data_IF_815007475139
#
_entry.id   IF_815007475139
#
_cell.length_a   1.000
_cell.length_b   1.000
_cell.length_c   1.000
_cell.angle_alpha   90.00
_cell.angle_beta   90.00
_cell.angle_gamma   90.00
#
_symmetry.space_group_name_H-M   'P 1'
#
loop_
_entity.id
_entity.type
_entity.pdbx_description
1 polymer ?
#
# COMPACT_ATOMS: atom_id res chain seq x y z
N UNK A 1 10.75 -16.27 -6.00
CA UNK A 1 10.64 -15.40 -5.31
C UNK A 1 9.52 -14.98 -4.65
N UNK A 2 10.53 -13.91 -3.66
CA UNK A 2 8.61 -13.86 -2.34
C UNK A 2 8.15 -12.72 -2.49
N UNK A 3 7.03 -13.03 -2.45
CA UNK A 3 5.84 -12.58 -2.57
C UNK A 3 5.69 -11.56 -1.80
N UNK A 4 5.37 -10.43 -2.44
CA UNK A 4 5.74 -8.74 -1.77
C UNK A 4 4.60 -7.40 -2.96
N UNK A 5 4.76 -6.94 -2.23
CA UNK A 5 3.97 -5.50 -2.32
C UNK A 5 4.76 -4.24 -1.62
N UNK A 6 5.47 -3.56 -2.99
CA UNK A 6 6.16 -2.29 -3.13
C UNK A 6 4.98 -1.25 -2.92
N UNK A 7 4.61 -0.12 -2.17
CA UNK A 7 4.15 1.56 -2.79
C UNK A 7 5.22 2.48 -2.65
N UNK A 8 5.65 3.25 -3.36
CA UNK A 8 6.51 4.34 -3.46
C UNK A 8 5.59 5.52 -4.15
N UNK A 9 5.68 6.46 -3.45
CA UNK A 9 5.12 7.99 -3.93
C UNK A 9 6.13 8.63 -4.15
N UNK A 10 6.31 9.35 -5.28
CA UNK A 10 6.62 10.68 -5.41
C UNK A 10 6.36 11.62 -6.32
N UNK A 11 6.55 12.59 -6.30
CA UNK A 11 5.88 14.52 -6.48
C UNK A 11 4.89 14.97 -5.36
N UNK A 12 5.58 16.01 -5.02
CA UNK A 12 5.88 17.29 -4.40
C UNK A 12 6.65 17.90 -4.62
N UNK A 13 6.77 19.10 -5.19
CA UNK A 13 7.63 19.78 -5.44
C UNK A 13 7.00 20.79 -3.82
N UNK A 14 8.11 20.45 -2.83
CA UNK A 14 7.80 21.07 -1.38
C UNK A 14 8.86 22.11 -1.75
N UNK A 15 9.16 23.33 -1.08
CA UNK A 15 10.27 24.13 -0.71
C UNK A 15 11.64 23.58 -0.45
N UNK A 16 11.55 22.66 -0.17
CA UNK A 16 11.91 21.41 0.05
C UNK A 16 12.87 20.51 -1.07
N UNK A 17 11.95 20.22 -1.82
CA UNK A 17 12.77 19.09 -2.90
C UNK A 17 11.15 18.55 -3.24
N UNK A 18 11.78 17.15 -3.90
CA UNK A 18 10.97 16.22 -4.05
C UNK A 18 10.79 15.26 -3.03
N UNK A 19 9.42 14.92 -2.28
CA UNK A 19 8.94 14.10 -1.26
C UNK A 19 8.90 12.36 -1.74
N UNK A 20 10.19 11.77 -1.91
CA UNK A 20 10.14 10.23 -2.10
C UNK A 20 9.67 9.27 -0.65
N UNK A 21 8.81 8.72 -0.28
CA UNK A 21 8.56 7.88 0.19
C UNK A 21 8.45 6.21 -0.39
N UNK A 22 8.88 5.18 0.35
CA UNK A 22 8.94 4.02 -0.24
C UNK A 22 7.85 2.73 1.61
N UNK A 23 7.07 2.52 0.67
CA UNK A 23 6.62 0.85 1.90
C UNK A 23 6.48 -0.16 1.07
N UNK A 24 7.19 -1.19 1.91
CA UNK A 24 7.26 -2.75 1.70
C UNK A 24 6.14 -3.91 2.47
N UNK A 25 6.05 -4.44 1.98
CA UNK A 25 5.20 -5.60 2.72
C UNK A 25 5.20 -6.65 2.16
N UNK A 26 5.65 -7.92 2.62
CA UNK A 26 5.81 -9.57 2.62
C UNK A 26 4.43 -10.26 2.49
N UNK A 27 4.07 -11.27 2.08
CA UNK A 27 3.06 -11.83 1.98
C UNK A 27 2.56 -12.12 3.45
N UNK A 28 3.76 -12.34 4.40
CA UNK A 28 3.81 -12.88 5.60
C UNK A 28 3.04 -11.61 6.62
N UNK A 29 3.04 -10.50 6.08
CA UNK A 29 2.95 -9.17 6.31
C UNK A 29 1.69 -8.75 6.51
N UNK A 30 0.57 -9.60 5.94
CA UNK A 30 -0.50 -8.86 5.09
C UNK A 30 -1.61 -10.27 5.47
N UNK A 31 -2.88 -9.53 5.89
CA UNK A 31 -4.16 -10.52 6.01
C UNK A 31 -4.29 -11.31 4.81
N UNK A 32 -4.37 -12.13 4.87
CA UNK A 32 -4.75 -13.56 3.41
C UNK A 32 -5.58 -12.89 2.96
N UNK A 33 -7.05 -12.37 3.46
CA UNK A 33 -7.68 -11.70 2.36
C UNK A 33 -7.52 -10.62 2.03
N UNK A 34 -6.79 -9.58 2.69
CA UNK A 34 -6.29 -8.20 1.60
C UNK A 34 -5.32 -8.66 0.31
N UNK A 35 -4.48 -9.45 0.90
CA UNK A 35 -3.32 -9.98 -0.09
C UNK A 35 -4.51 -10.97 -1.43
N UNK A 36 -5.04 -11.51 -0.88
CA UNK A 36 -6.82 -12.11 -2.19
C UNK A 36 -6.79 -11.27 -3.15
N UNK A 37 -7.72 -10.51 -2.13
CA UNK A 37 -8.57 -9.10 -3.17
C UNK A 37 -7.39 -8.43 -3.44
N UNK A 38 -6.53 -7.83 -3.26
CA UNK A 38 -5.02 -7.14 -3.83
C UNK A 38 -5.18 -7.92 -5.11
N UNK A 39 -4.70 -9.25 -5.14
CA UNK A 39 -4.12 -10.06 -6.31
C UNK A 39 -5.47 -9.89 -7.48
N UNK A 40 -6.47 -10.97 -6.88
CA UNK A 40 -7.75 -11.03 -7.84
C UNK A 40 -7.90 -9.77 -8.69
N UNK A 41 -7.76 -8.60 -8.31
CA UNK A 41 -8.38 -7.24 -8.55
C UNK A 41 -7.10 -6.81 -9.85
N UNK A 42 -5.38 -6.96 -9.51
CA UNK A 42 -4.52 -6.92 -10.04
C UNK A 42 -4.79 -7.91 -11.52
N UNK A 43 -5.28 -9.08 -11.42
CA UNK A 43 -5.27 -10.02 -12.46
C UNK A 43 -6.29 -10.12 -13.28
N UNK A 44 -7.74 -9.47 -12.67
CA UNK A 44 -9.13 -8.52 -13.44
C UNK A 44 -8.70 -7.57 -14.25
N UNK A 45 -7.95 -6.75 -13.75
CA UNK A 45 -7.01 -5.33 -14.40
C UNK A 45 -6.20 -5.38 -15.79
N UNK A 46 -5.47 -6.91 -15.83
CA UNK A 46 -4.09 -7.08 -16.50
C UNK A 46 -2.85 -6.74 -15.89
N UNK A 47 -3.15 -6.18 -14.69
CA UNK A 47 -2.10 -5.80 -14.22
C UNK A 47 -0.21 -6.15 -14.40
N UNK A 48 -0.53 -7.28 -14.55
CA UNK A 48 1.28 -7.69 -15.22
C UNK A 48 1.41 -7.68 -16.45
N UNK A 49 0.39 -7.33 -17.17
CA UNK A 49 0.61 -7.30 -18.74
C UNK A 49 0.42 -5.90 -19.22
N UNK A 50 -0.23 -5.12 -18.16
CA UNK A 50 -0.76 -3.57 -18.75
C UNK A 50 0.51 -2.76 -19.16
N UNK A 51 0.16 -2.21 -20.59
CA UNK A 51 0.76 -1.36 -20.86
C UNK A 51 1.52 0.10 -19.73
N UNK A 52 2.56 0.86 -19.47
CA UNK A 52 2.71 2.09 -19.13
C UNK A 52 1.50 3.11 -19.14
N UNK A 53 1.24 3.69 -18.42
CA UNK A 53 0.40 5.08 -18.53
C UNK A 53 1.31 6.25 -19.19
N UNK A 54 0.61 6.68 -19.54
CA UNK A 54 1.08 8.05 -19.81
C UNK A 54 1.99 8.84 -19.38
N UNK A 55 2.86 9.35 -19.84
CA UNK A 55 4.28 10.04 -19.14
C UNK A 55 3.41 11.59 -18.11
N UNK A 56 3.43 11.35 -16.86
CA UNK A 56 3.12 12.20 -16.13
C UNK A 56 3.24 13.89 -15.70
N UNK A 57 2.62 15.08 -15.67
CA UNK A 57 2.94 15.88 -15.80
C UNK A 57 3.83 16.06 -14.90
N UNK A 58 4.19 17.70 -14.61
CA UNK A 58 5.42 18.01 -14.13
C UNK A 58 5.29 18.17 -12.84
N UNK A 59 3.84 18.34 -12.41
CA UNK A 59 3.32 18.56 -11.05
C UNK A 59 2.44 17.57 -10.42
N UNK A 60 2.34 16.43 -11.20
CA UNK A 60 1.73 15.16 -10.65
C UNK A 60 1.92 14.21 -9.67
N UNK A 61 1.16 14.48 -8.72
CA UNK A 61 2.21 12.78 -7.34
C UNK A 61 1.66 11.81 -8.60
N UNK A 62 2.92 10.51 -8.14
CA UNK A 62 2.86 9.58 -8.67
C UNK A 62 3.11 8.05 -7.97
N UNK A 63 2.30 7.43 -8.08
CA UNK A 63 2.39 6.06 -7.43
C UNK A 63 3.16 5.04 -8.59
N UNK A 64 4.35 4.64 -7.90
CA UNK A 64 5.07 3.46 -8.51
C UNK A 64 4.78 1.99 -7.14
N UNK A 65 3.63 1.58 -7.90
CA UNK A 65 3.23 0.44 -7.32
C UNK A 65 4.07 -0.92 -7.93
N UNK A 66 4.79 -1.89 -7.04
CA UNK A 66 5.30 -2.78 -7.83
C UNK A 66 4.39 -3.85 -6.73
N UNK A 67 3.98 -5.58 -7.46
CA UNK A 67 3.54 -6.35 -7.24
C UNK A 67 4.23 -8.16 -7.50
N UNK A 68 4.67 -8.08 -7.15
CA UNK A 68 5.40 -9.82 -7.12
C UNK A 68 4.48 -10.97 -6.43
N UNK A 69 4.18 -11.89 -7.24
CA UNK A 69 3.29 -12.78 -6.80
C UNK A 69 3.51 -14.13 -7.95
N UNK A 70 4.26 -15.31 -7.29
CA UNK A 70 5.34 -16.10 -7.74
C UNK A 70 6.14 -16.03 -8.54
N UNK A 71 5.64 -16.24 -9.79
CA UNK A 71 7.02 -15.87 -10.69
C UNK A 71 6.39 -14.77 -11.64
N UNK A 72 5.39 -14.12 -11.38
CA UNK A 72 4.72 -12.90 -11.76
C UNK A 72 5.26 -11.69 -11.13
N UNK A 73 5.83 -10.82 -11.60
CA UNK A 73 6.27 -9.26 -10.91
C UNK A 73 6.20 -7.99 -11.77
N UNK A 74 5.29 -6.97 -11.90
CA UNK A 74 5.28 -6.11 -12.16
C UNK A 74 5.88 -4.67 -11.39
N UNK A 75 5.91 -3.60 -12.13
CA UNK A 75 6.05 -2.00 -11.47
C UNK A 75 5.37 -1.31 -12.03
N UNK A 76 4.36 -0.95 -11.98
CA UNK A 76 3.68 0.78 -12.84
C UNK A 76 3.97 1.75 -11.87
N UNK A 77 4.21 2.77 -12.78
CA UNK A 77 4.11 4.27 -12.16
C UNK A 77 2.69 4.82 -12.19
N UNK A 78 1.64 4.83 -11.30
CA UNK A 78 0.04 5.54 -11.27
C UNK A 78 0.36 6.81 -11.22
N UNK A 79 0.04 8.02 -12.18
CA UNK A 79 -0.37 9.39 -11.93
C UNK A 79 -1.62 9.46 -10.93
N UNK A 80 -1.32 10.58 -10.23
CA UNK A 80 -2.68 11.33 -9.58
C UNK A 80 -3.03 12.66 -10.38
N UNK A 81 -4.03 13.00 -11.07
CA UNK A 81 -5.48 12.35 -10.71
C UNK A 81 -5.22 10.83 -11.65
N UNK A 82 -6.06 9.89 -11.12
CA UNK A 82 -5.84 8.74 -11.71
C UNK A 82 -7.07 9.11 -13.18
N UNK A 83 -6.23 8.42 -13.97
CA UNK A 83 -7.43 8.01 -15.84
C UNK A 83 -8.32 7.32 -15.58
N UNK A 84 -8.22 5.99 -14.97
CA UNK A 84 -8.44 4.67 -15.24
C UNK A 84 -8.46 4.10 -13.79
N UNK A 85 -10.01 4.34 -12.91
CA UNK A 85 -10.66 3.90 -11.82
C UNK A 85 -10.36 2.56 -11.53
N UNK A 86 -9.72 1.74 -12.06
CA UNK A 86 -9.30 0.35 -11.78
C UNK A 86 -7.87 0.46 -10.98
N UNK A 87 -6.98 1.19 -11.74
CA UNK A 87 -5.84 1.78 -10.71
C UNK A 87 -5.80 2.39 -9.73
N UNK A 88 -7.01 3.34 -9.70
CA UNK A 88 -7.48 4.04 -8.05
C UNK A 88 -7.61 2.80 -6.83
N UNK A 89 -8.76 1.76 -7.40
CA UNK A 89 -8.83 0.89 -6.75
C UNK A 89 -8.00 0.48 -6.37
N UNK A 90 -6.94 -0.28 -7.71
CA UNK A 90 -5.58 -0.75 -7.07
C UNK A 90 -4.71 -0.43 -5.54
N UNK A 91 -4.18 0.82 -6.14
CA UNK A 91 -3.99 1.99 -5.22
C UNK A 91 -4.51 1.88 -3.86
N UNK A 92 -5.57 1.49 -3.73
CA UNK A 92 -6.66 1.63 -2.44
C UNK A 92 -6.62 0.31 -1.73
N UNK A 93 -6.73 -0.35 -2.35
CA UNK A 93 -6.09 -2.12 -1.69
C UNK A 93 -4.87 -2.61 -1.29
N UNK A 94 -3.83 -2.17 -1.97
CA UNK A 94 -2.11 -2.00 -1.79
C UNK A 94 -2.37 -1.28 -0.63
N UNK A 95 -2.62 -0.01 -0.30
CA UNK A 95 -2.57 0.98 0.65
C UNK A 95 -3.21 0.37 2.19
N UNK A 96 -4.40 -0.83 1.76
CA UNK A 96 -5.08 -1.65 3.06
C UNK A 96 -4.72 -2.81 3.42
N UNK A 97 -3.25 -3.21 2.35
CA UNK A 97 -3.08 -4.27 3.05
C UNK A 97 -1.71 -4.05 3.35
N UNK A 98 -1.08 -2.86 3.08
CA UNK A 98 0.09 -2.28 3.89
C UNK A 98 0.01 -1.69 5.04
N UNK A 99 -1.56 -1.38 5.91
CA UNK A 99 -1.88 -0.65 6.90
C UNK A 99 -2.47 -1.75 7.97
N UNK A 100 -2.22 -3.30 7.33
CA UNK A 100 -2.61 -4.31 8.19
C UNK A 100 -1.53 -4.01 9.62
N UNK A 101 -0.57 -3.37 10.14
CA UNK A 101 0.12 -3.51 10.74
C UNK A 101 -0.68 -1.77 11.93
N UNK A 102 -1.84 -2.12 12.24
CA UNK A 102 -1.82 -1.25 13.61
C UNK A 102 -3.30 -2.29 14.59
N UNK A 103 -4.00 -3.15 14.35
CA UNK A 103 -4.38 -4.04 14.98
C UNK A 103 -3.56 -4.74 16.45
N UNK A 104 -3.13 -4.29 17.24
CA UNK A 104 -2.28 -5.24 17.91
C UNK A 104 -3.38 -6.12 18.62
N UNK A 105 -2.81 -7.26 18.06
CA UNK A 105 -4.06 -8.56 18.99
C UNK A 105 -3.50 -8.84 20.08
N UNK A 106 -4.48 -8.92 21.01
CA UNK A 106 -4.17 -9.17 22.57
C UNK A 106 -3.09 -9.84 23.06
N UNK A 107 -2.60 -11.06 22.26
CA UNK A 107 -1.95 -11.62 22.39
C UNK A 107 -0.55 -11.13 21.96
N UNK A 108 -0.23 -10.09 21.56
CA UNK A 108 0.94 -9.39 21.63
C UNK A 108 1.35 -8.15 22.00
N UNK A 109 0.30 -7.88 23.26
CA UNK A 109 0.71 -7.35 24.21
C UNK A 109 1.12 -7.61 25.30
N UNK A 110 2.25 -7.04 25.72
CA UNK A 110 2.08 -7.05 27.42
C UNK A 110 1.02 -7.04 28.20
N UNK A 111 0.80 -7.12 29.44
CA UNK A 111 0.06 -6.47 30.22
C UNK A 111 0.26 -5.01 30.83
N UNK A 112 1.90 -4.71 30.48
CA UNK A 112 1.82 -3.09 30.98
C UNK A 112 1.34 -2.39 29.87
N UNK A 113 1.35 -2.69 28.59
CA UNK A 113 0.63 -2.05 27.15
C UNK A 113 -0.41 -2.32 27.37
N UNK A 114 -1.33 -3.50 27.38
CA UNK A 114 -2.86 -3.58 27.69
C UNK A 114 -3.06 -2.01 28.82
N UNK A 115 -2.82 -1.93 29.95
CA UNK A 115 -2.79 -1.16 31.07
C UNK A 115 -3.02 0.17 30.83
N UNK A 116 -1.71 0.81 30.03
CA UNK A 116 -1.33 2.16 29.78
C UNK A 116 -2.86 2.56 28.61
N UNK A 117 -3.04 1.68 27.50
CA UNK A 117 -4.06 1.69 26.67
C UNK A 117 -5.49 2.09 27.45
N UNK A 118 -6.24 0.96 28.23
CA UNK A 118 -7.05 1.17 29.05
C UNK A 118 -7.14 2.38 29.76
N UNK A 119 -5.99 2.38 30.67
CA UNK A 119 -5.37 4.08 31.74
C UNK A 119 -5.59 4.96 30.38
N UNK A 120 -5.36 5.32 29.65
CA UNK A 120 -5.55 6.20 28.88
C UNK A 120 -6.99 6.69 27.83
N UNK A 121 -7.28 5.56 27.99
CA UNK A 121 -9.34 5.40 27.38
C UNK A 121 -10.36 5.64 28.53
N UNK A 122 -10.07 5.34 30.12
CA UNK A 122 -10.61 5.71 31.15
C UNK A 122 -10.49 7.31 31.48
N UNK A 123 -9.45 7.86 31.37
CA UNK A 123 -9.33 9.06 31.31
C UNK A 123 -10.02 10.01 30.43
N UNK A 124 -10.41 9.49 29.75
CA UNK A 124 -11.01 10.50 28.68
C UNK A 124 -12.80 10.81 29.10
N UNK A 125 -12.90 10.31 30.63
CA UNK A 125 -14.51 10.88 30.82
C UNK A 125 -14.53 11.16 31.96
#
# INVERSE_FOLDING_TARGET
MTDVITLAISGWFTPHGTLYHEEGRTLDEIAPEDWSNLLAHADAIDFFTRADPALPASDARIFHLTITAGERSRELAVNDPFEAPELALLIRLTRRAMRDRLVLTPDMLNEQQLEAIRTATRSRD
#
